data_IF_062478366030
#
_entry.id   IF_062478366030
#
_cell.length_a   1.000
_cell.length_b   1.000
_cell.length_c   1.000
_cell.angle_alpha   90.00
_cell.angle_beta   90.00
_cell.angle_gamma   90.00
#
_symmetry.space_group_name_H-M   'P 1'
#
loop_
_entity.id
_entity.type
_entity.pdbx_description
1 polymer ?
#
# COMPACT_ATOMS: atom_id res chain seq x y z
N UNK A 1 20.16 49.02 -51.65
CA UNK A 1 20.84 47.90 -51.27
C UNK A 1 19.98 48.49 -49.54
N UNK A 2 19.17 47.62 -49.16
CA UNK A 2 18.42 47.57 -47.55
C UNK A 2 18.31 45.90 -47.52
N UNK A 3 18.94 45.58 -46.72
CA UNK A 3 18.54 44.24 -46.36
C UNK A 3 17.81 44.35 -44.66
N UNK A 4 16.30 44.14 -44.88
CA UNK A 4 15.70 44.07 -43.52
C UNK A 4 15.76 42.80 -42.89
N UNK A 5 16.26 42.77 -41.35
CA UNK A 5 16.50 41.72 -40.99
C UNK A 5 15.07 41.76 -40.01
N UNK A 6 14.52 41.04 -40.74
CA UNK A 6 13.41 40.33 -39.96
C UNK A 6 14.06 39.69 -38.78
N UNK A 7 14.04 39.74 -37.65
CA UNK A 7 14.79 39.16 -36.19
C UNK A 7 13.46 38.55 -35.78
N UNK A 8 13.71 37.07 -36.12
CA UNK A 8 11.71 36.51 -35.25
C UNK A 8 12.84 36.36 -33.87
N UNK A 9 12.15 37.27 -32.22
CA UNK A 9 11.53 37.08 -31.20
C UNK A 9 10.52 36.46 -31.41
N UNK A 10 10.59 34.92 -31.30
CA UNK A 10 9.74 33.73 -30.57
C UNK A 10 10.26 33.45 -29.81
N UNK A 11 9.68 33.42 -28.65
CA UNK A 11 9.81 32.67 -27.14
C UNK A 11 10.51 33.06 -25.86
N UNK A 12 9.44 34.17 -25.10
CA UNK A 12 9.61 33.67 -23.81
C UNK A 12 8.81 33.26 -22.64
N UNK A 13 7.57 32.59 -23.43
CA UNK A 13 6.35 32.57 -22.62
C UNK A 13 6.04 30.78 -22.21
N UNK A 14 7.04 30.26 -22.75
CA UNK A 14 6.84 28.60 -22.55
C UNK A 14 7.71 28.74 -21.19
N UNK A 15 8.66 29.22 -20.90
CA UNK A 15 10.03 28.88 -20.06
C UNK A 15 9.44 29.35 -18.52
N UNK A 16 8.65 30.65 -18.57
CA UNK A 16 8.23 31.12 -17.38
C UNK A 16 7.20 30.28 -16.23
N UNK A 17 6.18 29.52 -17.53
CA UNK A 17 5.10 28.70 -17.00
C UNK A 17 5.54 27.26 -16.30
N UNK A 18 6.97 26.60 -17.14
CA UNK A 18 7.66 25.69 -17.26
C UNK A 18 8.36 25.58 -15.30
N UNK A 19 8.94 27.08 -15.21
CA UNK A 19 9.49 26.89 -14.27
C UNK A 19 8.62 27.16 -12.76
N UNK A 20 7.66 28.16 -13.08
CA UNK A 20 6.50 28.50 -11.90
C UNK A 20 5.93 26.86 -10.96
N UNK A 21 5.70 25.75 -12.65
CA UNK A 21 5.07 25.01 -12.30
C UNK A 21 6.14 23.31 -11.36
N UNK A 22 7.64 23.89 -12.01
CA UNK A 22 8.88 23.38 -11.11
C UNK A 22 8.45 23.30 -9.56
N UNK A 23 8.63 24.76 -9.57
CA UNK A 23 8.63 24.84 -8.08
C UNK A 23 7.32 24.56 -7.21
N UNK A 24 6.48 24.70 -7.47
CA UNK A 24 5.21 24.33 -7.00
C UNK A 24 4.51 22.52 -6.97
N UNK A 25 5.80 21.70 -7.70
CA UNK A 25 5.67 20.68 -7.58
C UNK A 25 6.41 20.46 -6.39
N UNK A 26 7.87 20.58 -6.49
CA UNK A 26 8.88 20.84 -5.25
C UNK A 26 8.29 20.69 -3.77
N UNK A 27 7.19 21.51 -3.90
CA UNK A 27 6.77 22.03 -2.43
C UNK A 27 5.31 21.02 -2.43
N UNK A 28 4.86 20.25 -3.21
CA UNK A 28 3.89 19.06 -3.29
C UNK A 28 4.81 17.74 -2.62
N UNK A 29 5.89 17.35 -3.28
CA UNK A 29 6.68 16.48 -2.98
C UNK A 29 7.11 16.41 -1.80
N UNK A 30 7.64 17.33 -0.92
CA UNK A 30 8.27 17.51 0.30
C UNK A 30 7.12 17.66 1.05
N UNK A 31 5.67 18.70 0.92
CA UNK A 31 4.37 18.29 2.04
C UNK A 31 4.04 16.84 2.07
N UNK A 32 4.13 16.00 0.95
CA UNK A 32 3.15 14.87 0.93
C UNK A 32 4.56 13.49 1.13
N UNK A 33 5.73 14.06 1.81
CA UNK A 33 6.76 12.66 1.73
C UNK A 33 6.60 12.19 0.73
N UNK A 34 6.64 12.78 -0.98
CA UNK A 34 7.31 11.83 -2.01
C UNK A 34 8.09 11.26 -2.79
N UNK A 35 8.63 10.45 -2.78
CA UNK A 35 10.26 10.43 -3.30
C UNK A 35 10.19 10.22 -4.88
N UNK A 36 10.63 10.51 -5.67
CA UNK A 36 10.28 10.21 -7.24
C UNK A 36 10.92 9.28 -7.38
N UNK A 37 11.05 8.50 -8.52
CA UNK A 37 11.10 7.28 -8.27
C UNK A 37 11.05 7.52 -10.08
N UNK A 38 11.64 6.34 -11.20
CA UNK A 38 11.33 6.25 -12.60
C UNK A 38 10.15 5.96 -13.00
N UNK A 39 9.52 6.37 -13.99
CA UNK A 39 8.29 5.98 -14.83
C UNK A 39 8.07 4.40 -15.10
N UNK A 40 9.78 3.80 -15.53
CA UNK A 40 9.57 2.66 -15.44
C UNK A 40 9.57 1.51 -14.44
N UNK A 41 10.34 1.88 -13.27
CA UNK A 41 9.87 1.40 -11.96
C UNK A 41 8.59 1.66 -11.44
N UNK A 42 7.74 2.51 -11.69
CA UNK A 42 6.08 2.67 -11.31
C UNK A 42 5.07 1.52 -12.09
N UNK A 43 5.85 1.43 -13.42
CA UNK A 43 5.02 0.01 -14.64
C UNK A 43 5.01 -1.14 -14.13
N UNK A 44 6.00 -1.45 -13.94
CA UNK A 44 7.01 -2.64 -13.48
C UNK A 44 6.30 -3.08 -12.09
N UNK A 45 6.18 -1.72 -11.04
CA UNK A 45 4.96 -2.26 -9.60
C UNK A 45 3.87 -1.80 -10.14
N UNK A 46 3.36 -2.21 -11.21
CA UNK A 46 1.91 -1.93 -11.80
C UNK A 46 1.42 -0.83 -11.50
N UNK A 47 1.51 0.33 -11.13
CA UNK A 47 0.98 1.52 -11.23
C UNK A 47 0.21 1.53 -12.29
N UNK A 48 -0.61 2.38 -12.48
CA UNK A 48 -1.38 2.77 -13.58
C UNK A 48 -1.84 4.21 -13.51
N UNK A 49 -1.32 4.84 -14.91
CA UNK A 49 -1.25 6.70 -14.73
C UNK A 49 -2.80 7.14 -14.66
N UNK A 50 -1.94 8.21 -14.12
CA UNK A 50 -3.44 9.08 -13.63
C UNK A 50 -3.24 10.70 -14.21
N UNK A 51 -3.80 11.25 -14.91
CA UNK A 51 -3.93 12.20 -16.12
C UNK A 51 -4.11 13.21 -15.09
N UNK A 52 -3.95 14.69 -14.79
CA UNK A 52 -3.85 15.99 -13.52
C UNK A 52 -3.66 17.19 -15.11
N UNK A 53 -4.61 18.04 -15.32
CA UNK A 53 -4.67 19.49 -15.93
C UNK A 53 -3.60 20.35 -15.83
N UNK A 54 -3.99 20.10 -13.77
CA UNK A 54 -3.22 21.26 -12.79
C UNK A 54 -2.48 20.82 -11.97
N UNK A 55 -1.28 21.20 -11.72
CA UNK A 55 -0.82 20.96 -10.06
C UNK A 55 -1.51 20.75 -8.97
N UNK A 56 -2.56 21.85 -8.88
CA UNK A 56 -3.57 21.79 -7.57
C UNK A 56 -4.67 20.90 -7.61
N UNK A 57 -5.11 20.30 -8.91
CA UNK A 57 -5.93 19.07 -8.82
C UNK A 57 -4.64 18.07 -8.67
N UNK A 58 -3.55 17.95 -8.49
CA UNK A 58 -2.78 17.17 -7.79
C UNK A 58 -2.98 17.03 -6.69
N UNK A 59 -2.80 18.24 -5.70
CA UNK A 59 -2.45 18.72 -4.55
C UNK A 59 -3.84 17.83 -3.75
N UNK A 60 -5.02 18.09 -4.52
CA UNK A 60 -6.26 18.22 -4.16
C UNK A 60 -5.99 16.38 -4.14
N UNK A 61 -5.96 15.72 -4.94
CA UNK A 61 -5.84 14.07 -5.32
C UNK A 61 -5.23 13.73 -3.60
N UNK A 62 -4.01 14.00 -3.74
CA UNK A 62 -2.80 13.71 -2.45
C UNK A 62 -3.52 14.07 -1.32
N UNK A 63 -4.47 15.18 -0.90
CA UNK A 63 -4.57 15.96 0.57
C UNK A 63 -6.24 14.61 0.66
N UNK A 64 -6.74 14.14 0.02
CA UNK A 64 -7.81 13.20 -0.56
C UNK A 64 -7.55 12.14 0.32
N UNK A 65 -6.22 11.37 -0.95
CA UNK A 65 -5.47 9.98 -0.23
C UNK A 65 -5.33 10.27 1.26
N UNK A 66 -4.83 11.24 1.82
CA UNK A 66 -4.25 11.14 3.37
C UNK A 66 -5.71 11.09 3.84
N UNK A 67 -6.39 11.89 3.63
CA UNK A 67 -7.96 11.85 4.90
C UNK A 67 -7.87 10.62 4.64
N UNK A 68 -8.07 9.56 3.21
CA UNK A 68 -8.75 8.48 3.45
C UNK A 68 -7.86 7.49 4.55
N UNK A 69 -6.98 7.84 4.24
CA UNK A 69 -6.10 7.03 5.02
C UNK A 69 -5.40 7.34 6.60
N UNK A 70 -6.14 8.41 7.01
CA UNK A 70 -6.42 8.66 8.65
C UNK A 70 -7.81 8.39 8.97
N UNK A 71 -8.80 8.33 7.95
CA UNK A 71 -10.00 7.62 8.62
C UNK A 71 -9.82 5.65 8.52
N UNK A 72 -8.91 5.03 7.53
CA UNK A 72 -9.04 3.94 7.87
C UNK A 72 -8.14 3.71 9.13
N UNK A 73 -7.10 4.22 9.48
CA UNK A 73 -6.37 4.51 10.58
C UNK A 73 -7.29 4.04 11.60
N UNK A 74 -8.67 4.91 12.04
CA UNK A 74 -9.42 4.93 12.87
C UNK A 74 -10.15 3.43 12.87
N UNK A 75 -10.24 2.90 11.69
CA UNK A 75 -11.18 1.98 11.49
C UNK A 75 -10.93 0.38 12.34
N UNK A 76 -12.13 -0.01 13.42
CA UNK A 76 -11.34 -1.11 13.55
C UNK A 76 -11.16 -2.20 13.19
N UNK A 77 -10.33 -3.60 13.34
CA UNK A 77 -10.12 -4.54 12.86
C UNK A 77 -11.36 -5.36 12.78
N UNK A 78 -11.94 -6.20 11.97
CA UNK A 78 -12.37 -7.14 11.59
C UNK A 78 -11.67 -8.48 11.53
N UNK A 79 -12.03 -9.64 12.08
CA UNK A 79 -11.62 -11.01 12.46
C UNK A 79 -12.70 -11.84 11.71
N UNK A 80 -12.08 -12.36 10.94
CA UNK A 80 -13.16 -13.10 9.87
C UNK A 80 -12.02 -14.67 10.36
N UNK A 81 -13.02 -15.13 10.99
CA UNK A 81 -13.19 -16.26 11.82
C UNK A 81 -13.23 -17.45 10.72
N UNK A 82 -12.40 -18.12 9.38
CA UNK A 82 -12.63 -19.32 9.15
C UNK A 82 -11.74 -20.33 8.96
N UNK A 83 -12.58 -21.35 9.30
CA UNK A 83 -12.48 -22.91 9.72
C UNK A 83 -10.60 -23.49 10.05
N UNK A 84 -11.48 -24.26 11.05
CA UNK A 84 -11.10 -25.58 11.50
C UNK A 84 -10.61 -26.94 10.28
N UNK A 85 -9.13 -26.57 10.28
CA UNK A 85 -8.59 -27.77 9.28
C UNK A 85 -8.88 -28.84 9.50
N UNK A 86 -9.73 -29.65 9.76
CA UNK A 86 -10.11 -31.14 10.09
C UNK A 86 -9.39 -32.04 9.11
N UNK A 87 -7.88 -32.28 8.36
CA UNK A 87 -7.49 -33.27 7.63
C UNK A 87 -7.75 -34.63 8.79
N UNK A 88 -9.08 -35.18 7.73
CA UNK A 88 -9.36 -36.68 7.96
C UNK A 88 -8.80 -37.51 7.77
N UNK A 89 -7.82 -38.31 8.17
CA UNK A 89 -6.84 -39.03 8.09
C UNK A 89 -7.74 -40.52 8.12
N UNK A 90 -8.28 -40.88 7.09
CA UNK A 90 -9.31 -42.13 6.74
C UNK A 90 -8.08 -43.19 6.90
N UNK A 91 -8.34 -44.27 7.67
CA UNK A 91 -7.94 -45.96 7.43
C UNK A 91 -6.20 -45.85 7.77
N UNK A 92 -5.74 -46.12 8.85
CA UNK A 92 -4.21 -46.78 8.75
C UNK A 92 -4.85 -47.12 10.58
N UNK A 93 -5.20 -48.38 11.08
CA UNK A 93 -5.54 -48.74 11.96
C UNK A 93 -4.12 -48.93 13.55
N UNK A 94 -3.35 -48.72 12.99
CA UNK A 94 -2.02 -49.23 13.68
C UNK A 94 -1.19 -47.85 14.85
N UNK A 95 -0.93 -46.53 14.16
CA UNK A 95 -0.46 -45.46 13.97
C UNK A 95 -1.75 -44.92 15.48
N UNK A 96 -2.87 -44.67 15.64
CA UNK A 96 -3.38 -43.74 16.65
C UNK A 96 -3.50 -43.27 17.98
N UNK A 97 -2.14 -44.50 18.78
CA UNK A 97 -1.90 -44.43 19.98
C UNK A 97 -0.73 -43.63 20.38
N UNK A 98 -0.18 -43.04 19.69
CA UNK A 98 0.67 -42.28 19.47
C UNK A 98 0.81 -40.44 19.39
N UNK A 99 -0.57 -40.28 18.66
CA UNK A 99 -0.35 -38.56 18.46
C UNK A 99 -1.65 -38.03 19.35
N UNK A 100 -1.32 -37.52 20.64
CA UNK A 100 -1.67 -36.41 20.93
C UNK A 100 -1.60 -35.32 20.89
N UNK A 101 -1.77 -35.19 19.21
CA UNK A 101 -1.50 -33.70 18.37
C UNK A 101 -2.71 -33.26 19.39
N UNK A 102 -2.22 -31.97 20.08
CA UNK A 102 -2.66 -30.95 20.62
C UNK A 102 -3.17 -29.88 18.80
N UNK A 103 -4.29 -29.91 18.87
CA UNK A 103 -5.34 -29.61 17.59
C UNK A 103 -5.08 -28.06 17.74
N UNK A 104 -3.53 -27.76 16.91
CA UNK A 104 -3.55 -26.24 17.22
C UNK A 104 -4.64 -25.17 16.20
N UNK A 105 -5.96 -23.96 17.08
CA UNK A 105 -6.53 -23.68 15.69
C UNK A 105 -6.02 -22.53 15.12
N UNK A 106 -5.85 -22.62 13.96
CA UNK A 106 -5.45 -21.55 12.86
C UNK A 106 -6.50 -20.47 13.05
N UNK A 107 -6.48 -19.13 12.80
CA UNK A 107 -7.40 -18.07 12.46
C UNK A 107 -6.62 -16.82 11.48
N UNK A 108 -7.07 -16.61 10.53
CA UNK A 108 -6.94 -15.51 10.27
C UNK A 108 -7.48 -13.94 10.51
N UNK A 109 -6.52 -13.05 10.84
CA UNK A 109 -7.48 -11.81 11.17
C UNK A 109 -6.73 -11.30 10.00
N UNK A 110 -7.78 -9.70 9.25
CA UNK A 110 -7.37 -9.24 8.30
C UNK A 110 -8.04 -7.24 8.28
N UNK A 111 -6.89 -6.81 7.63
CA UNK A 111 -7.37 -5.33 8.03
C UNK A 111 -7.51 -4.15 6.30
N UNK A 112 -8.18 -3.88 6.15
CA UNK A 112 -7.86 -3.27 4.91
C UNK A 112 -6.69 -1.68 5.55
N UNK A 113 -5.83 -1.65 4.65
CA UNK A 113 -4.80 -0.87 4.88
C UNK A 113 -5.20 0.42 3.89
N UNK A 114 -5.75 0.19 2.46
CA UNK A 114 -6.04 0.98 1.55
C UNK A 114 -6.95 0.47 0.61
N UNK A 115 -8.27 1.34 0.83
CA UNK A 115 -9.00 0.91 -0.69
C UNK A 115 -9.53 2.75 -0.86
N UNK A 116 -9.89 2.08 -2.76
CA UNK A 116 -10.62 3.34 -3.60
C UNK A 116 -11.62 2.75 -4.04
N UNK A 117 -12.33 1.29 -3.69
CA UNK A 117 -13.43 0.78 -4.62
C UNK A 117 -12.93 -0.01 -5.72
N UNK A 118 -12.11 0.11 -6.26
CA UNK A 118 -12.09 -0.74 -7.56
C UNK A 118 -10.19 -1.34 -7.00
N UNK A 119 -9.58 -0.80 -6.02
CA UNK A 119 -8.39 -1.60 -5.53
C UNK A 119 -8.36 -1.28 -4.13
N UNK A 120 -7.62 -2.44 -3.75
CA UNK A 120 -7.59 -2.55 -2.15
C UNK A 120 -6.83 -3.54 -1.81
N UNK A 121 -5.63 -2.77 -1.57
CA UNK A 121 -4.44 -3.43 -0.21
C UNK A 121 -5.47 -3.92 1.26
N UNK A 122 -4.98 -4.81 1.92
CA UNK A 122 -5.09 -5.54 2.93
C UNK A 122 -3.65 -6.23 3.71
N UNK A 123 -4.24 -6.01 4.40
CA UNK A 123 -2.59 -6.76 5.70
C UNK A 123 -4.05 -8.15 6.29
N UNK A 124 -2.40 -8.73 6.59
CA UNK A 124 -3.18 -10.27 6.98
C UNK A 124 -2.12 -10.60 8.57
N UNK A 125 -2.96 -11.19 9.39
CA UNK A 125 -2.16 -11.73 10.20
C UNK A 125 -3.16 -12.87 10.60
N UNK A 126 -2.07 -14.06 10.43
CA UNK A 126 -2.59 -15.65 10.43
C UNK A 126 -1.94 -16.25 11.68
N UNK A 127 -2.61 -16.86 12.73
CA UNK A 127 -2.23 -17.11 14.41
C UNK A 127 -2.34 -18.55 14.39
N UNK A 128 -1.52 -19.42 14.58
CA UNK A 128 -1.84 -20.59 15.63
C UNK A 128 -1.40 -20.56 16.99
N UNK A 129 -3.01 -20.91 17.48
CA UNK A 129 -3.04 -21.16 18.90
C UNK A 129 -3.10 -22.64 19.79
N UNK A 130 -2.20 -22.82 20.86
CA UNK A 130 -2.09 -23.74 21.90
C UNK A 130 -3.49 -23.94 22.08
N UNK A 131 -3.53 -25.37 23.05
CA UNK A 131 -4.88 -25.98 23.85
C UNK A 131 -5.38 -24.69 24.60
N UNK A 132 -4.12 -24.00 25.47
CA UNK A 132 -4.44 -22.68 26.04
C UNK A 132 -5.03 -21.10 25.86
N UNK A 133 -5.17 -21.36 24.36
CA UNK A 133 -5.48 -19.68 23.53
C UNK A 133 -3.81 -19.45 23.47
N UNK A 134 -3.09 -19.99 23.51
CA UNK A 134 -1.91 -18.94 23.46
C UNK A 134 -1.09 -18.86 22.04
N UNK A 135 -1.02 -17.86 21.92
CA UNK A 135 -0.38 -17.70 20.23
C UNK A 135 1.07 -18.17 20.18
N UNK A 136 1.34 -19.56 19.07
CA UNK A 136 2.78 -20.81 18.99
C UNK A 136 3.34 -19.58 18.00
N UNK A 137 2.86 -19.37 17.01
CA UNK A 137 3.34 -18.79 15.34
C UNK A 137 2.28 -17.70 15.31
N UNK A 138 2.53 -16.89 14.21
CA UNK A 138 2.25 -15.85 13.88
C UNK A 138 3.04 -15.72 12.38
N UNK A 139 1.83 -15.50 10.80
CA UNK A 139 2.78 -15.32 9.87
C UNK A 139 1.78 -13.75 9.39
N UNK A 140 2.23 -12.90 9.07
CA UNK A 140 2.05 -11.68 8.43
C UNK A 140 2.36 -11.23 7.24
N UNK A 141 1.20 -10.82 6.66
CA UNK A 141 1.94 -10.12 4.56
C UNK A 141 0.86 -9.20 4.75
N UNK A 142 1.01 -8.41 3.89
CA UNK A 142 -0.32 -7.65 2.40
C UNK A 142 -0.36 -8.11 1.28
N UNK A 143 -1.40 -7.74 0.79
CA UNK A 143 -1.39 -7.65 -0.68
C UNK A 143 -2.05 -7.04 -1.24
N UNK A 144 -2.28 -6.51 -1.87
CA UNK A 144 -3.24 -5.42 -3.34
C UNK A 144 -4.12 -6.51 -3.86
N UNK A 145 -5.57 -6.36 -3.92
CA UNK A 145 -6.52 -6.92 -5.24
C UNK A 145 -7.27 -5.82 -5.50
N UNK A 146 -7.57 -6.15 -6.48
CA UNK A 146 -8.29 -5.55 -8.00
C UNK A 146 -7.52 -4.84 -8.89
N UNK A 147 -7.51 -3.62 -9.66
CA UNK A 147 -7.17 -2.81 -10.30
C UNK A 147 -6.41 -2.43 -9.55
N UNK A 148 -4.65 -2.09 -10.06
CA UNK A 148 -3.60 -1.19 -9.23
C UNK A 148 -3.87 0.13 -9.43
N UNK A 149 -5.06 1.06 -9.43
CA UNK A 149 -5.33 2.24 -9.74
C UNK A 149 -5.79 2.80 -9.05
N UNK A 150 -5.80 4.37 -8.65
CA UNK A 150 -4.05 5.10 -8.84
C UNK A 150 -3.09 4.31 -8.36
N UNK A 151 -3.22 3.68 -7.48
CA UNK A 151 -1.74 3.59 -6.39
C UNK A 151 -1.40 1.70 -6.74
N UNK A 152 -0.26 1.96 -6.79
CA UNK A 152 0.39 0.13 -6.95
C UNK A 152 0.88 0.18 -5.65
N UNK A 153 0.94 -1.12 -4.68
CA UNK A 153 1.38 -1.25 -3.55
C UNK A 153 2.30 -2.26 -3.60
N UNK A 154 3.59 -1.34 -3.23
CA UNK A 154 4.53 -2.99 -2.95
C UNK A 154 5.09 -2.94 -1.39
N UNK A 155 5.10 -4.44 -1.05
CA UNK A 155 5.30 -4.60 -0.02
C UNK A 155 6.97 -5.04 0.40
N UNK A 156 7.29 -3.91 1.22
CA UNK A 156 8.35 -3.78 1.42
C UNK A 156 8.64 -5.19 3.21
N UNK A 157 7.95 -4.61 3.96
CA UNK A 157 8.26 -5.74 5.06
C UNK A 157 6.70 -6.20 6.00
N UNK A 158 6.46 -6.93 6.62
CA UNK A 158 5.84 -6.75 7.85
C UNK A 158 6.13 -7.97 9.00
N UNK A 159 5.61 -7.88 10.08
CA UNK A 159 6.15 -7.99 11.52
C UNK A 159 5.16 -7.98 12.70
N UNK A 160 5.31 -8.88 13.36
CA UNK A 160 4.57 -9.20 14.69
C UNK A 160 5.22 -8.78 16.25
N UNK A 161 4.52 -8.25 16.81
CA UNK A 161 4.64 -8.15 18.36
C UNK A 161 3.63 -8.96 19.51
N UNK A 162 3.34 -9.63 20.51
CA UNK A 162 2.85 -10.21 20.78
C UNK A 162 2.53 -9.60 22.55
N UNK A 163 1.47 -9.32 22.87
CA UNK A 163 1.21 -8.65 24.10
C UNK A 163 2.35 -10.38 25.20
N UNK A 164 2.31 -9.31 26.46
CA UNK A 164 2.41 -10.16 27.66
C UNK A 164 1.22 -11.30 27.58
N UNK A 165 1.60 -12.38 27.92
CA UNK A 165 0.48 -13.83 28.23
C UNK A 165 0.39 -13.91 26.28
N UNK A 166 0.79 -13.77 25.57
CA UNK A 166 0.77 -14.25 23.98
C UNK A 166 -0.57 -14.49 23.53
N UNK A 167 -1.64 -14.11 24.06
CA UNK A 167 -3.30 -14.17 23.56
C UNK A 167 -3.77 -13.32 22.31
N UNK A 168 -3.27 -12.02 22.30
CA UNK A 168 -3.34 -11.13 21.57
C UNK A 168 -1.56 -10.01 20.79
N UNK A 169 -1.53 -9.69 20.03
CA UNK A 169 -0.78 -9.13 19.22
C UNK A 169 -1.16 -7.67 18.45
N UNK A 170 0.45 -7.25 17.91
CA UNK A 170 -0.18 -6.02 16.40
C UNK A 170 1.06 -6.59 15.84
N UNK A 171 0.42 -6.58 14.45
CA UNK A 171 1.00 -6.88 13.27
C UNK A 171 1.36 -5.35 12.24
N UNK A 172 2.46 -5.43 11.91
CA UNK A 172 2.52 -4.29 11.27
C UNK A 172 2.96 -4.25 10.21
N UNK A 173 2.71 -3.63 9.20
CA UNK A 173 2.60 -3.74 7.56
C UNK A 173 3.13 -2.60 6.75
N UNK A 174 4.59 -2.07 6.80
CA UNK A 174 5.23 -1.60 5.96
C UNK A 174 5.20 -1.94 3.97
N UNK A 175 5.02 -0.55 4.00
CA UNK A 175 5.37 -0.69 2.25
C UNK A 175 5.21 0.82 1.44
N UNK A 176 5.43 0.33 0.08
CA UNK A 176 5.44 1.92 -0.88
C UNK A 176 4.04 1.94 -1.45
N UNK A 177 3.28 3.16 -1.20
CA UNK A 177 2.58 3.11 -2.40
C UNK A 177 2.81 4.15 -3.79
N UNK A 178 2.59 3.32 -4.82
CA UNK A 178 3.24 4.27 -6.01
C UNK A 178 2.56 4.62 -6.81
N UNK A 179 2.72 6.00 -7.07
CA UNK A 179 1.90 7.03 -8.26
C UNK A 179 2.93 7.15 -9.23
N UNK A 180 2.01 6.87 -10.14
CA UNK A 180 1.85 7.14 -11.66
C UNK A 180 1.47 8.30 -12.19
N UNK A 181 1.61 9.80 -12.44
CA UNK A 181 1.49 10.92 -12.69
C UNK A 181 1.52 11.28 -13.98
N UNK A 182 0.59 11.69 -14.73
CA UNK A 182 0.83 12.67 -16.28
C UNK A 182 0.67 13.99 -16.15
N UNK A 183 1.40 15.34 -15.99
CA UNK A 183 0.97 16.42 -16.12
C UNK A 183 1.25 17.00 -17.31
N UNK A 184 0.51 18.19 -17.69
CA UNK A 184 1.18 18.76 -18.58
C UNK A 184 2.64 19.05 -18.87
N UNK A 185 3.20 18.99 -18.53
CA UNK A 185 4.70 19.02 -18.66
C UNK A 185 5.60 17.82 -18.70
N UNK A 186 4.82 16.78 -18.15
CA UNK A 186 5.94 16.01 -17.90
C UNK A 186 5.55 14.89 -16.75
N UNK A 187 5.63 13.40 -17.73
CA UNK A 187 5.07 12.35 -16.77
C UNK A 187 6.16 11.89 -15.64
N UNK A 188 5.65 11.52 -14.23
CA UNK A 188 6.54 11.34 -12.64
C UNK A 188 5.82 10.22 -12.58
N UNK A 189 6.53 9.69 -11.79
CA UNK A 189 6.35 8.53 -10.37
C UNK A 189 6.83 8.89 -9.13
N UNK A 190 6.08 8.47 -7.99
CA UNK A 190 6.71 8.81 -6.87
C UNK A 190 6.40 7.50 -6.23
N UNK A 191 7.08 7.27 -4.90
CA UNK A 191 7.05 5.85 -4.32
C UNK A 191 6.50 6.95 -2.62
N UNK A 192 5.74 7.13 -2.31
CA UNK A 192 5.22 7.35 -0.77
C UNK A 192 5.37 5.81 0.73
N UNK A 193 6.15 6.30 1.19
CA UNK A 193 6.56 5.04 2.38
C UNK A 193 5.37 5.03 3.19
N UNK A 194 4.68 4.22 3.44
CA UNK A 194 3.80 4.08 4.79
C UNK A 194 3.83 2.96 5.65
N UNK A 195 3.44 3.37 7.10
CA UNK A 195 3.08 2.06 7.87
C UNK A 195 1.50 1.97 8.47
N UNK A 196 1.26 0.56 8.50
CA UNK A 196 -0.10 0.01 8.50
C UNK A 196 0.13 -0.47 10.27
N UNK A 197 -0.86 -0.63 10.64
CA UNK A 197 -1.25 -1.68 11.80
C UNK A 197 -2.11 -2.16 12.90
N UNK A 198 -2.41 -3.53 12.98
CA UNK A 198 -3.50 -4.10 13.09
C UNK A 198 -3.28 -5.16 14.43
N UNK A 199 -4.52 -5.05 15.37
CA UNK A 199 -4.35 -5.57 16.36
C UNK A 199 -4.65 -7.48 15.50
N UNK A 200 -4.73 -8.51 16.08
CA UNK A 200 -5.25 -9.80 16.11
C UNK A 200 -5.00 -10.24 17.41
#
# INVERSE_FOLDING_TARGET
>A
MFILILLVIMYPLQTVEATSISKKLDTVEEKYDLEEISVAEAKELGAIPIKFNTIDELDKFLAQEEAKEEALAKENVLVENEEKSTFAISDIPILSLFISKANAASSTASKTLWSNGVSTTKGYARVTKDKDKKITAVSTWSNQSGVPWPIGWESVTSYHSLKSGKKSGTATFKGNKIYYLILPVRDMAYKKYTSYTMGF
#
